data_IF_370709490727
#
_entry.id   IF_370709490727
#
_cell.length_a   1.000
_cell.length_b   1.000
_cell.length_c   1.000
_cell.angle_alpha   90.00
_cell.angle_beta   90.00
_cell.angle_gamma   90.00
#
_symmetry.space_group_name_H-M   'P 1'
#
loop_
_entity.id
_entity.type
_entity.pdbx_description
1 polymer ?
#
# COMPACT_ATOMS: atom_id res chain seq x y z
N UNK A 1 -10.13 10.27 -26.32
CA UNK A 1 -8.91 9.89 -25.87
C UNK A 1 -8.47 10.80 -24.19
N UNK A 2 -8.19 9.88 -23.04
CA UNK A 2 -8.07 10.60 -22.22
C UNK A 2 -6.87 11.62 -22.88
N UNK A 3 -6.77 12.71 -21.86
CA UNK A 3 -6.04 13.66 -21.63
C UNK A 3 -4.67 13.43 -20.59
N UNK A 4 -3.22 13.53 -20.80
CA UNK A 4 -2.20 13.42 -20.01
C UNK A 4 -2.30 12.10 -19.91
N UNK A 5 -1.17 11.09 -19.40
CA UNK A 5 -0.63 9.99 -19.18
C UNK A 5 -0.18 9.47 -17.98
N UNK A 6 -0.16 8.25 -17.98
CA UNK A 6 0.71 7.84 -16.69
C UNK A 6 1.66 7.23 -17.42
N UNK A 7 3.18 6.88 -16.79
CA UNK A 7 4.36 6.83 -17.35
C UNK A 7 5.02 5.72 -16.99
N UNK A 8 5.82 4.94 -17.15
CA UNK A 8 6.77 3.41 -16.31
C UNK A 8 7.04 4.75 -15.85
N UNK A 9 8.32 4.26 -14.35
CA UNK A 9 9.33 4.84 -13.88
C UNK A 9 10.33 3.88 -13.26
N UNK A 10 9.62 2.37 -13.27
CA UNK A 10 10.10 1.17 -12.94
C UNK A 10 9.31 0.21 -13.24
N UNK A 11 9.94 -0.87 -13.71
CA UNK A 11 9.51 -2.35 -14.42
C UNK A 11 11.03 -2.91 -14.32
N UNK A 12 10.23 -4.58 -14.27
CA UNK A 12 11.04 -5.69 -14.48
C UNK A 12 10.72 -6.98 -13.31
N UNK A 13 11.47 -7.63 -13.03
CA UNK A 13 11.72 -8.74 -11.91
C UNK A 13 12.82 -8.51 -10.87
N UNK A 14 11.92 -8.52 -9.70
CA UNK A 14 13.17 -8.45 -8.25
C UNK A 14 13.18 -10.04 -7.92
N UNK A 15 13.66 -10.34 -7.28
CA UNK A 15 13.80 -11.59 -6.29
C UNK A 15 13.18 -11.33 -4.91
N UNK A 16 12.29 -10.44 -4.81
CA UNK A 16 12.03 -9.36 -3.56
C UNK A 16 10.55 -9.37 -3.42
N UNK A 17 10.04 -8.59 -2.64
CA UNK A 17 8.94 -7.86 -2.20
C UNK A 17 9.22 -6.46 -2.84
N UNK A 18 7.27 -5.99 -2.88
CA UNK A 18 7.34 -4.64 -2.81
C UNK A 18 6.18 -4.31 -1.76
N UNK A 19 6.48 -3.44 -1.41
CA UNK A 19 5.76 -2.21 -0.13
C UNK A 19 5.39 -1.05 -1.05
N UNK A 20 4.17 -1.46 -0.56
CA UNK A 20 3.43 0.29 -1.04
C UNK A 20 2.62 0.78 0.04
N UNK A 21 2.55 2.31 0.32
CA UNK A 21 1.69 2.85 1.14
C UNK A 21 1.29 4.31 0.82
N UNK A 22 0.08 4.82 0.99
CA UNK A 22 -0.26 5.87 0.45
C UNK A 22 -0.68 6.72 1.82
N UNK A 23 -0.69 8.09 1.17
CA UNK A 23 -1.50 9.37 2.25
C UNK A 23 -2.55 9.88 1.05
N UNK A 24 -3.77 9.74 1.28
CA UNK A 24 -4.37 10.13 0.12
C UNK A 24 -5.52 11.40 0.62
N UNK A 25 -5.27 11.89 2.06
CA UNK A 25 -5.99 13.10 2.22
C UNK A 25 -5.01 14.15 2.01
N UNK A 26 -6.11 15.05 0.82
CA UNK A 26 -5.40 16.27 0.42
C UNK A 26 -5.64 17.20 1.54
N UNK A 27 -4.21 17.94 1.66
CA UNK A 27 -3.45 19.08 2.58
C UNK A 27 -3.34 20.17 1.98
N UNK A 28 -3.62 21.07 2.37
CA UNK A 28 -3.42 22.36 1.89
C UNK A 28 -2.33 22.77 2.54
N UNK A 29 -0.74 23.60 2.40
CA UNK A 29 0.30 24.14 3.07
C UNK A 29 -0.14 25.72 2.84
N UNK A 30 0.35 26.21 4.00
CA UNK A 30 0.22 27.86 3.23
C UNK A 30 0.67 28.62 4.69
N UNK A 31 0.73 29.62 4.93
CA UNK A 31 0.97 30.65 5.98
C UNK A 31 0.69 29.74 7.49
N UNK A 32 -0.15 29.22 7.69
CA UNK A 32 -0.87 28.76 8.53
C UNK A 32 -0.54 27.59 9.10
N UNK A 33 -0.89 26.42 7.74
CA UNK A 33 -0.90 25.34 7.72
C UNK A 33 0.47 24.57 7.04
N UNK A 34 1.88 24.75 7.77
CA UNK A 34 3.11 25.05 7.21
C UNK A 34 3.55 23.82 6.94
N UNK A 35 2.97 22.93 7.30
CA UNK A 35 4.03 21.17 6.88
C UNK A 35 2.92 20.29 7.21
N UNK A 36 3.23 19.42 6.29
CA UNK A 36 2.80 17.70 6.00
C UNK A 36 3.66 16.95 6.41
N UNK A 37 3.16 15.68 7.33
CA UNK A 37 4.29 14.63 7.40
C UNK A 37 3.52 13.44 7.15
N UNK A 38 4.39 12.70 6.46
CA UNK A 38 3.99 11.35 5.32
C UNK A 38 4.87 10.47 6.67
N UNK A 39 4.94 9.71 7.56
CA UNK A 39 5.43 8.45 8.40
C UNK A 39 5.12 7.68 7.33
N UNK A 40 6.43 6.62 7.14
CA UNK A 40 6.25 5.47 6.64
C UNK A 40 7.36 4.39 7.62
N UNK A 41 6.82 2.82 7.23
CA UNK A 41 7.86 2.05 8.25
C UNK A 41 8.72 0.97 7.47
N UNK A 42 9.71 1.20 7.11
CA UNK A 42 10.61 0.29 6.29
C UNK A 42 10.91 -1.07 7.27
N UNK A 43 11.17 -2.27 6.77
CA UNK A 43 10.90 -3.67 7.60
C UNK A 43 12.47 -3.70 8.01
N UNK A 44 13.11 -3.51 6.67
CA UNK A 44 15.05 -3.30 6.70
C UNK A 44 15.24 -2.60 5.36
N UNK A 45 16.48 -2.62 5.51
CA UNK A 45 17.41 -1.45 4.39
C UNK A 45 16.50 -1.87 2.95
N UNK A 46 15.88 -0.81 2.26
CA UNK A 46 15.22 -1.74 1.10
C UNK A 46 16.29 -1.68 -0.17
N UNK A 47 16.02 -2.64 -1.16
CA UNK A 47 17.12 -2.49 -2.19
C UNK A 47 16.60 -1.27 -3.51
N UNK A 48 15.74 -0.64 -3.23
CA UNK A 48 15.14 1.06 -3.70
C UNK A 48 13.62 1.33 -2.89
N UNK A 49 13.97 2.25 -3.06
CA UNK A 49 12.85 3.24 -2.70
C UNK A 49 12.95 4.40 -3.27
N UNK A 50 11.50 4.64 -3.25
CA UNK A 50 10.98 5.91 -4.09
C UNK A 50 9.64 6.26 -3.25
N UNK A 51 9.68 7.83 -3.30
CA UNK A 51 8.76 8.72 -3.35
C UNK A 51 7.63 9.12 -4.06
N UNK A 52 6.87 9.07 -4.38
CA UNK A 52 6.12 9.70 -5.11
C UNK A 52 4.97 10.68 -4.55
N UNK A 53 5.05 12.35 -5.31
CA UNK A 53 4.33 13.53 -4.33
C UNK A 53 3.27 13.74 -5.67
N UNK A 54 2.12 14.07 -5.62
CA UNK A 54 1.24 14.92 -6.25
C UNK A 54 1.38 15.83 -5.60
N UNK A 55 1.38 17.40 -5.96
CA UNK A 55 0.73 18.24 -5.96
C UNK A 55 0.03 19.51 -6.81
N UNK A 56 -1.14 20.25 -5.93
CA UNK A 56 -1.57 21.17 -6.91
C UNK A 56 -1.42 22.81 -6.19
N UNK A 57 -1.08 23.63 -7.60
CA UNK A 57 -0.72 25.07 -7.10
C UNK A 57 -1.49 26.15 -8.36
N UNK A 58 -1.40 26.99 -7.98
CA UNK A 58 -1.25 28.24 -9.14
C UNK A 58 -0.71 28.50 -9.62
N UNK A 59 0.74 28.34 -9.17
CA UNK A 59 1.85 28.44 -10.03
C UNK A 59 2.43 27.21 -10.19
N UNK A 60 3.39 27.12 -11.18
CA UNK A 60 3.86 25.85 -11.17
C UNK A 60 5.51 26.10 -10.78
N UNK A 61 6.21 27.81 -10.36
CA UNK A 61 7.66 27.65 -9.61
C UNK A 61 7.10 27.49 -8.27
N UNK A 62 6.21 27.36 -7.37
CA UNK A 62 6.44 27.42 -5.96
C UNK A 62 7.43 26.88 -4.93
N UNK A 63 7.94 27.92 -4.66
CA UNK A 63 9.12 27.37 -3.57
C UNK A 63 8.27 26.49 -2.29
N UNK A 64 8.91 25.43 -2.04
CA UNK A 64 9.09 24.58 -0.95
C UNK A 64 9.99 23.69 -0.56
N UNK A 65 10.04 22.90 0.97
CA UNK A 65 11.28 22.01 1.10
C UNK A 65 10.55 20.63 1.86
N UNK A 66 11.22 19.75 0.82
CA UNK A 66 11.28 18.39 0.93
C UNK A 66 12.38 18.04 2.08
N UNK A 67 11.48 17.34 2.70
CA UNK A 67 13.13 16.36 4.12
C UNK A 67 12.63 15.25 3.66
N UNK A 68 13.69 14.15 4.09
CA UNK A 68 13.44 12.96 4.43
C UNK A 68 14.26 12.48 5.55
N UNK A 69 13.47 12.14 6.44
CA UNK A 69 14.33 12.46 7.51
C UNK A 69 14.75 13.78 8.51
N UNK A 70 15.98 13.44 8.79
CA UNK A 70 17.22 14.52 8.89
C UNK A 70 18.23 15.40 7.62
N UNK A 71 17.32 14.62 6.59
CA UNK A 71 18.44 14.81 5.26
C UNK A 71 17.36 15.77 4.65
N UNK A 72 17.68 17.48 3.73
CA UNK A 72 16.82 17.81 3.22
C UNK A 72 17.13 17.54 1.55
N UNK A 73 15.59 17.31 0.98
CA UNK A 73 16.02 16.71 -0.89
C UNK A 73 16.09 17.88 -1.56
N UNK A 74 15.75 19.32 -0.92
CA UNK A 74 15.93 20.18 -1.79
C UNK A 74 16.79 20.60 -2.42
N UNK A 75 17.37 20.58 -3.90
CA UNK A 75 17.42 21.32 -5.07
C UNK A 75 16.57 21.47 -5.71
N UNK A 76 16.12 22.67 -5.94
CA UNK A 76 14.97 23.30 -6.67
C UNK A 76 14.49 22.23 -7.73
N UNK A 77 13.95 21.09 -7.67
CA UNK A 77 13.18 20.44 -8.55
C UNK A 77 11.74 20.70 -9.02
N UNK A 78 12.22 20.96 -10.73
CA UNK A 78 10.95 20.92 -11.57
C UNK A 78 10.26 19.64 -11.58
N UNK A 79 8.71 19.60 -11.49
CA UNK A 79 8.08 18.56 -11.70
C UNK A 79 8.78 17.65 -12.72
N UNK A 80 8.97 16.13 -12.23
CA UNK A 80 8.48 15.37 -13.62
C UNK A 80 7.49 15.39 -14.57
N UNK A 81 6.62 15.74 -14.31
CA UNK A 81 5.44 15.79 -15.19
C UNK A 81 4.18 17.35 -14.80
N UNK A 82 3.72 18.21 -15.43
CA UNK A 82 3.06 18.77 -15.01
C UNK A 82 1.89 19.29 -15.89
N UNK A 83 0.73 18.87 -15.57
CA UNK A 83 -0.73 19.77 -16.16
C UNK A 83 -0.67 20.82 -16.10
N UNK A 84 -1.92 21.57 -16.84
CA UNK A 84 -3.06 22.80 -15.94
C UNK A 84 -4.20 22.15 -16.70
N UNK A 85 -4.71 22.39 -15.36
CA UNK A 85 -6.18 21.86 -15.22
C UNK A 85 -7.17 23.19 -14.67
N UNK A 86 -7.75 23.97 -15.53
CA UNK A 86 -8.54 25.23 -15.54
C UNK A 86 -7.36 26.30 -14.94
N UNK A 87 -7.15 26.63 -13.59
CA UNK A 87 -6.11 27.68 -13.32
C UNK A 87 -5.21 27.15 -12.51
N UNK A 88 -5.08 26.04 -12.11
CA UNK A 88 -4.09 25.19 -11.37
C UNK A 88 -3.10 24.21 -12.36
N UNK A 89 -1.95 24.34 -12.12
CA UNK A 89 -1.32 23.38 -12.30
C UNK A 89 -1.31 22.05 -11.16
N UNK A 90 -1.57 20.70 -11.68
CA UNK A 90 -1.29 19.72 -11.51
C UNK A 90 -0.18 18.60 -11.63
N UNK A 91 1.28 18.84 -10.89
CA UNK A 91 2.29 18.58 -10.70
C UNK A 91 2.64 16.87 -10.10
N UNK A 92 3.44 16.14 -10.88
CA UNK A 92 3.76 14.98 -10.35
C UNK A 92 5.03 15.50 -9.75
N UNK A 93 5.88 14.59 -8.70
CA UNK A 93 6.92 14.49 -8.61
C UNK A 93 7.32 13.14 -8.00
N UNK A 94 8.41 12.73 -8.54
CA UNK A 94 8.94 11.27 -8.07
C UNK A 94 10.36 11.21 -8.03
N UNK A 95 11.04 10.56 -6.82
CA UNK A 95 12.41 10.55 -6.01
C UNK A 95 12.71 9.26 -5.56
N UNK A 96 14.32 9.39 -6.24
CA UNK A 96 14.85 7.62 -5.53
C UNK A 96 15.42 8.36 -4.24
N UNK A 97 14.57 7.50 -3.25
CA UNK A 97 15.27 8.05 -1.90
C UNK A 97 15.72 6.90 -0.95
N UNK A 98 16.09 5.36 -1.91
CA UNK A 98 17.23 4.53 -1.99
C UNK A 98 18.44 5.07 -0.65
N UNK A 99 19.08 5.92 -0.91
CA UNK A 99 20.19 5.97 0.00
C UNK A 99 19.99 6.42 1.18
N UNK A 100 18.70 6.99 1.18
CA UNK A 100 18.57 7.94 2.90
C UNK A 100 17.60 7.15 3.32
N UNK A 101 16.76 6.05 2.96
CA UNK A 101 15.55 5.27 3.83
C UNK A 101 16.58 4.32 5.07
N UNK A 102 16.42 4.35 6.31
CA UNK A 102 16.68 3.33 6.77
C UNK A 102 15.71 1.96 7.41
N UNK A 103 15.99 1.23 8.41
CA UNK A 103 15.28 0.36 8.60
C UNK A 103 14.72 1.09 9.58
N UNK A 104 13.51 0.70 9.87
CA UNK A 104 12.74 0.86 11.33
C UNK A 104 11.79 2.36 10.52
N UNK A 105 11.49 3.10 11.50
CA UNK A 105 10.24 4.68 10.85
C UNK A 105 11.07 5.65 10.41
N UNK A 106 10.77 6.19 9.11
CA UNK A 106 10.80 7.00 8.53
C UNK A 106 9.87 8.40 8.20
N UNK A 107 10.58 9.11 8.19
CA UNK A 107 9.54 10.56 8.06
C UNK A 107 9.66 11.41 6.73
N UNK A 108 8.63 11.40 5.66
CA UNK A 108 8.87 12.57 4.65
C UNK A 108 8.10 13.76 5.07
N UNK A 109 8.63 15.00 4.91
CA UNK A 109 7.86 15.88 5.23
C UNK A 109 8.18 17.18 3.96
N UNK A 110 6.70 17.61 4.08
CA UNK A 110 6.73 18.78 3.40
C UNK A 110 6.20 20.25 3.66
N UNK A 111 7.30 21.03 3.48
CA UNK A 111 6.93 22.38 3.84
C UNK A 111 7.40 23.04 2.84
N UNK A 112 6.11 24.43 3.27
CA UNK A 112 5.93 25.28 2.34
C UNK A 112 5.50 26.47 3.17
N UNK A 113 5.70 27.74 3.20
CA UNK A 113 5.17 29.07 4.27
C UNK A 113 5.08 30.10 3.31
N UNK A 114 4.37 30.24 2.84
CA UNK A 114 3.29 31.66 1.58
C UNK A 114 1.79 31.16 1.42
N UNK A 115 1.45 32.50 1.88
CA UNK A 115 -0.06 32.94 1.21
C UNK A 115 -0.60 32.33 0.30
N UNK A 116 0.20 32.27 -0.96
CA UNK A 116 -0.10 30.90 -2.33
C UNK A 116 0.18 29.53 -1.55
N UNK A 117 -0.77 29.06 -0.97
CA UNK A 117 -0.75 27.69 -0.34
C UNK A 117 -0.70 26.68 -1.25
N UNK A 118 0.17 25.71 -1.37
CA UNK A 118 0.65 24.39 -2.38
C UNK A 118 -0.75 23.04 -1.92
N UNK A 119 -1.61 22.56 -2.22
CA UNK A 119 -1.88 21.31 -1.93
C UNK A 119 -1.37 19.79 -2.41
N UNK A 120 -0.99 19.42 -1.37
CA UNK A 120 -0.94 18.32 -1.23
C UNK A 120 -1.98 16.90 -1.52
N UNK A 121 -2.18 16.42 -2.48
CA UNK A 121 -3.02 15.62 -3.33
C UNK A 121 -2.92 14.28 -2.68
N UNK A 122 -1.69 13.34 -2.63
CA UNK A 122 -1.14 11.96 -2.86
C UNK A 122 0.46 12.18 -2.35
N UNK A 123 0.82 11.10 -1.23
CA UNK A 123 2.00 10.62 -1.17
C UNK A 123 2.20 9.82 -0.89
N UNK A 124 2.75 8.99 -2.14
CA UNK A 124 3.10 7.59 -1.76
C UNK A 124 4.51 7.22 -1.87
N UNK A 125 4.57 5.92 -0.73
CA UNK A 125 5.91 5.10 -0.86
C UNK A 125 5.70 4.06 -1.67
N UNK A 126 7.39 3.57 -2.33
CA UNK A 126 7.33 2.40 -2.49
C UNK A 126 8.79 1.88 -1.99
N UNK A 127 8.56 0.75 -1.58
CA UNK A 127 9.63 -0.11 -1.01
C UNK A 127 10.21 -1.48 -1.30
N UNK A 128 11.10 -1.63 -1.76
CA UNK A 128 11.52 -3.11 -2.95
C UNK A 128 12.31 -3.62 -1.85
N UNK A 129 12.57 -5.04 -1.42
CA UNK A 129 12.94 -5.82 -0.24
C UNK A 129 13.19 -6.75 -0.72
N UNK A 130 14.80 -6.93 -1.09
CA UNK A 130 15.22 -8.52 -1.52
C UNK A 130 14.76 -9.70 -0.54
N UNK A 131 13.92 -10.61 -1.36
CA UNK A 131 13.76 -12.16 -0.83
C UNK A 131 13.87 -12.91 -1.81
N UNK A 132 15.12 -13.39 -1.64
CA UNK A 132 15.66 -14.59 -2.78
C UNK A 132 14.64 -15.78 -2.67
N UNK A 133 13.77 -15.76 -2.41
CA UNK A 133 12.68 -17.22 -2.35
C UNK A 133 11.28 -16.94 -2.82
N UNK A 134 11.13 -15.26 -3.05
CA UNK A 134 9.82 -15.10 -4.40
C UNK A 134 10.30 -13.75 -5.10
N UNK A 135 9.99 -14.45 -6.39
CA UNK A 135 10.20 -13.85 -7.78
C UNK A 135 8.93 -12.72 -8.26
N UNK A 136 9.27 -11.95 -8.16
CA UNK A 136 7.74 -10.31 -8.68
C UNK A 136 8.34 -9.77 -9.96
N UNK A 137 7.53 -9.87 -10.38
CA UNK A 137 7.37 -8.65 -11.91
C UNK A 137 6.54 -7.94 -11.92
N UNK A 138 6.97 -6.81 -11.66
CA UNK A 138 6.44 -5.49 -11.75
C UNK A 138 6.22 -4.68 -12.84
N UNK A 139 5.41 -3.75 -12.95
CA UNK A 139 5.64 -1.96 -13.74
C UNK A 139 4.32 -0.97 -12.82
N UNK A 140 5.21 -0.32 -12.52
CA UNK A 140 5.20 0.89 -11.97
C UNK A 140 4.74 2.02 -12.49
N UNK A 141 3.42 2.32 -12.50
CA UNK A 141 3.23 3.66 -13.79
C UNK A 141 2.92 4.79 -12.71
N UNK A 142 3.27 6.09 -13.25
CA UNK A 142 2.57 7.48 -12.54
C UNK A 142 2.72 8.74 -13.13
N UNK A 143 1.65 9.33 -13.18
CA UNK A 143 1.25 10.34 -14.31
C UNK A 143 0.14 11.23 -13.40
N UNK A 144 -0.01 11.78 -14.98
CA UNK A 144 -1.79 12.55 -14.33
C UNK A 144 -2.28 12.08 -15.34
N UNK A 145 -3.36 11.43 -15.20
CA UNK A 145 -4.40 10.69 -16.46
C UNK A 145 -5.88 11.22 -16.34
N UNK A 146 -6.45 11.84 -16.98
CA UNK A 146 -7.65 12.34 -17.00
C UNK A 146 -8.71 11.61 -17.90
N UNK A 147 -9.83 11.23 -17.01
CA UNK A 147 -10.67 10.57 -17.33
C UNK A 147 -12.01 11.53 -17.48
N UNK A 148 -12.36 11.88 -19.27
CA UNK A 148 -13.11 12.93 -19.44
C UNK A 148 -14.85 12.70 -18.78
N UNK A 149 -15.66 13.12 -18.41
CA UNK A 149 -17.53 12.38 -18.57
C UNK A 149 -17.68 11.63 -19.78
N UNK A 150 -18.33 10.19 -19.22
CA UNK A 150 -18.30 8.97 -20.38
C UNK A 150 -17.51 8.63 -21.09
N UNK A 151 -15.80 8.72 -20.11
CA UNK A 151 -14.53 8.05 -20.89
C UNK A 151 -14.85 6.78 -19.92
N UNK A 152 -13.82 5.85 -20.41
CA UNK A 152 -13.77 4.49 -19.72
C UNK A 152 -12.10 4.16 -20.34
N UNK A 153 -11.20 3.82 -18.69
CA UNK A 153 -9.92 3.75 -19.48
C UNK A 153 -9.63 2.48 -19.29
N UNK A 154 -8.84 1.68 -19.35
CA UNK A 154 -8.24 -0.11 -19.30
C UNK A 154 -7.07 0.10 -19.28
N UNK A 155 -7.06 -0.85 -17.70
CA UNK A 155 -5.67 -1.57 -17.57
C UNK A 155 -5.93 -3.04 -17.56
N UNK A 156 -4.82 -3.02 -18.54
CA UNK A 156 -4.84 -4.44 -19.34
C UNK A 156 -3.61 -5.03 -18.31
N UNK A 157 -3.62 -5.93 -16.94
CA UNK A 157 -3.12 -7.09 -16.01
C UNK A 157 -3.41 -7.87 -15.93
N UNK A 158 -3.31 -9.13 -16.87
CA UNK A 158 -3.47 -10.14 -16.68
C UNK A 158 -2.58 -11.00 -15.66
N UNK A 159 -3.04 -11.49 -14.99
CA UNK A 159 -2.77 -12.19 -13.51
C UNK A 159 -1.70 -11.40 -12.81
N UNK A 160 -1.77 -10.44 -12.51
CA UNK A 160 -1.38 -9.19 -11.98
C UNK A 160 -2.39 -8.44 -11.04
N UNK A 161 -1.92 -8.27 -9.60
CA UNK A 161 -2.79 -7.26 -8.88
C UNK A 161 -2.44 -6.07 -9.24
N UNK A 162 -3.50 -4.90 -9.14
CA UNK A 162 -3.40 -3.62 -9.66
C UNK A 162 -3.17 -2.63 -7.66
N UNK A 163 -2.72 -1.84 -8.15
CA UNK A 163 -3.16 -0.70 -7.66
C UNK A 163 -2.84 0.85 -7.95
N UNK A 164 -4.19 1.05 -7.72
CA UNK A 164 -4.26 2.33 -8.20
C UNK A 164 -4.93 3.45 -7.35
N UNK A 165 -4.10 4.62 -7.29
CA UNK A 165 -4.86 5.67 -7.03
C UNK A 165 -5.25 6.17 -7.81
N UNK A 166 -6.97 7.27 -7.42
CA UNK A 166 -7.73 7.71 -8.21
C UNK A 166 -8.07 8.93 -7.18
N UNK A 167 -8.06 10.31 -8.07
CA UNK A 167 -9.42 10.90 -7.49
C UNK A 167 -10.62 11.65 -8.39
N UNK A 168 -11.44 12.19 -7.46
CA UNK A 168 -13.01 12.28 -8.31
C UNK A 168 -13.36 13.76 -7.34
N UNK A 169 -12.23 14.66 -7.48
CA UNK A 169 -12.74 15.60 -6.94
C UNK A 169 -14.12 16.75 -7.14
N UNK A 170 -15.35 16.05 -7.77
CA UNK A 170 -16.33 16.77 -8.73
C UNK A 170 -17.63 15.83 -8.44
N UNK A 171 -18.69 16.37 -8.19
CA UNK A 171 -20.06 15.98 -8.03
C UNK A 171 -20.59 14.71 -8.77
N UNK A 172 -19.50 13.89 -8.95
CA UNK A 172 -19.74 12.58 -10.39
C UNK A 172 -19.13 11.35 -9.77
N UNK A 173 -19.43 10.24 -10.59
CA UNK A 173 -19.38 8.98 -9.91
C UNK A 173 -18.19 8.07 -11.14
N UNK A 174 -17.53 7.31 -10.36
CA UNK A 174 -16.54 7.06 -10.91
C UNK A 174 -17.07 5.29 -10.43
N UNK A 175 -17.32 4.72 -11.94
CA UNK A 175 -17.68 3.16 -11.51
C UNK A 175 -16.15 2.20 -12.27
N UNK A 176 -15.56 1.40 -11.25
CA UNK A 176 -14.27 0.55 -11.45
C UNK A 176 -14.92 -0.98 -11.75
N UNK A 177 -14.46 -1.14 -12.38
CA UNK A 177 -15.33 -2.91 -12.73
C UNK A 177 -13.82 -3.72 -13.60
N UNK A 178 -14.26 -5.01 -13.25
CA UNK A 178 -13.22 -6.20 -13.53
C UNK A 178 -13.95 -6.57 -14.68
N UNK A 179 -13.53 -8.47 -14.74
CA UNK A 179 -14.33 -9.34 -15.11
C UNK A 179 -15.46 -9.72 -14.76
N UNK A 180 -15.71 -9.49 -13.38
CA UNK A 180 -16.55 -9.70 -12.39
C UNK A 180 -18.21 -8.52 -12.68
N UNK A 181 -17.63 -7.62 -13.25
CA UNK A 181 -18.42 -6.39 -13.31
C UNK A 181 -18.10 -5.26 -12.52
N UNK A 182 -19.21 -4.18 -11.39
CA UNK A 182 -18.50 -3.56 -11.10
C UNK A 182 -18.18 -3.60 -9.83
N UNK A 183 -17.17 -3.88 -8.99
CA UNK A 183 -16.14 -3.89 -8.07
C UNK A 183 -16.26 -2.81 -6.74
N UNK A 184 -16.54 -1.70 -7.42
CA UNK A 184 -16.00 -0.50 -6.61
C UNK A 184 -16.50 0.93 -7.05
N UNK A 185 -17.37 1.88 -6.64
CA UNK A 185 -17.68 3.16 -6.95
C UNK A 185 -17.20 4.28 -5.78
N UNK A 186 -16.39 5.62 -6.63
CA UNK A 186 -16.32 6.51 -6.08
C UNK A 186 -16.76 7.88 -6.03
N UNK A 187 -17.29 8.09 -5.13
CA UNK A 187 -18.67 9.31 -5.44
C UNK A 187 -17.63 10.41 -5.11
N UNK A 188 -18.21 11.87 -5.01
CA UNK A 188 -17.99 13.06 -5.21
C UNK A 188 -16.57 13.08 -3.80
N UNK A 189 -15.54 13.11 -3.80
CA UNK A 189 -14.29 13.68 -3.25
C UNK A 189 -13.03 14.55 -3.04
N UNK A 190 -13.01 15.23 -2.71
CA UNK A 190 -11.45 15.97 -2.88
C UNK A 190 -10.44 15.01 -2.47
N UNK A 191 -10.21 14.13 -1.04
CA UNK A 191 -9.40 13.17 -1.32
C UNK A 191 -9.43 12.19 -2.19
N UNK A 192 -8.82 11.66 -2.45
CA UNK A 192 -8.23 10.60 -3.33
C UNK A 192 -8.48 9.32 -2.58
N UNK A 193 -8.43 8.15 -3.44
CA UNK A 193 -8.87 7.04 -3.08
C UNK A 193 -8.26 5.46 -3.75
N UNK A 194 -7.78 4.22 -3.09
CA UNK A 194 -7.13 3.71 -3.36
C UNK A 194 -8.04 2.44 -3.79
N UNK A 195 -7.74 1.86 -5.03
CA UNK A 195 -8.50 0.62 -5.81
C UNK A 195 -7.12 -0.55 -5.76
N UNK A 196 -7.37 -1.87 -4.95
CA UNK A 196 -6.92 -3.14 -5.27
C UNK A 196 -7.86 -4.23 -6.10
N UNK A 197 -7.28 -4.41 -7.03
CA UNK A 197 -8.21 -5.41 -7.91
C UNK A 197 -7.15 -6.21 -8.75
N UNK A 198 -7.46 -7.86 -8.81
CA UNK A 198 -6.65 -8.70 -10.09
C UNK A 198 -7.22 -8.53 -11.11
N UNK A 199 -6.27 -9.11 -12.26
CA UNK A 199 -6.71 -8.76 -13.62
C UNK A 199 -7.10 -7.40 -13.97
N UNK A 200 -7.84 -7.68 -15.11
CA UNK A 200 -7.98 -6.60 -15.92
C UNK A 200 -8.93 -5.49 -15.34
N UNK A 201 -8.62 -4.43 -15.11
CA UNK A 201 -9.68 -3.25 -14.49
C UNK A 201 -9.91 -2.07 -15.34
N UNK A 202 -10.88 -1.74 -15.11
CA UNK A 202 -11.52 -0.32 -15.74
C UNK A 202 -11.98 0.31 -15.28
N UNK A 203 -11.66 2.05 -15.40
CA UNK A 203 -12.10 2.66 -14.88
C UNK A 203 -13.04 3.71 -15.58
N UNK A 204 -14.82 3.89 -15.70
CA UNK A 204 -15.47 4.61 -16.14
C UNK A 204 -15.93 6.14 -15.45
N UNK A 205 -16.01 6.49 -15.94
CA UNK A 205 -16.51 7.87 -15.40
C UNK A 205 -17.92 8.46 -16.01
N UNK A 206 -18.65 7.62 -14.87
CA UNK A 206 -20.38 7.57 -14.98
C UNK A 206 -21.14 8.68 -14.65
N UNK A 207 -20.62 9.95 -15.33
CA UNK A 207 -21.71 11.17 -14.93
C UNK A 207 -21.23 11.91 -16.20
N UNK A 208 -22.32 12.88 -16.37
CA UNK A 208 -22.76 13.86 -17.83
C UNK A 208 -21.98 15.14 -16.92
N UNK A 209 -21.35 15.16 -15.49
CA UNK A 209 -21.22 16.25 -15.18
C UNK A 209 -19.46 16.73 -15.78
N UNK A 210 -18.74 17.72 -16.53
CA UNK A 210 -18.01 18.12 -17.15
C UNK A 210 -16.63 18.07 -16.42
N UNK A 211 -16.75 17.91 -15.50
CA UNK A 211 -14.85 17.96 -14.94
C UNK A 211 -14.78 16.28 -14.93
N UNK A 212 -13.30 16.61 -15.13
CA UNK A 212 -12.68 15.10 -15.25
C UNK A 212 -12.28 14.68 -13.91
N UNK A 213 -12.37 13.22 -14.08
CA UNK A 213 -11.52 12.61 -12.50
C UNK A 213 -10.10 12.49 -13.35
N UNK A 214 -8.85 12.16 -11.95
CA UNK A 214 -8.05 11.86 -12.03
C UNK A 214 -7.48 10.45 -11.66
N UNK A 215 -6.70 9.87 -12.26
CA UNK A 215 -5.34 9.00 -12.43
C UNK A 215 -4.26 8.97 -11.84
N UNK A 216 -3.63 9.18 -11.04
CA UNK A 216 -2.48 9.21 -10.28
C UNK A 216 -1.17 8.00 -10.40
N UNK A 217 -1.69 7.12 -10.09
CA UNK A 217 -1.06 5.73 -10.10
C UNK A 217 -1.74 4.57 -10.35
N UNK A 218 -0.70 3.83 -11.17
CA UNK A 218 -1.18 2.60 -11.36
C UNK A 218 0.03 1.52 -11.45
N UNK A 219 0.22 0.38 -10.47
CA UNK A 219 0.87 -0.26 -10.30
C UNK A 219 0.00 -1.93 -10.27
N UNK A 220 1.33 -2.45 -11.21
CA UNK A 220 0.75 -3.74 -11.48
C UNK A 220 2.08 -4.81 -11.13
N UNK A 221 1.79 -5.82 -10.37
CA UNK A 221 2.81 -6.99 -9.68
C UNK A 221 2.32 -8.22 -9.94
N UNK A 222 3.28 -8.93 -9.88
CA UNK A 222 2.57 -10.87 -10.00
C UNK A 222 4.06 -11.42 -8.61
N UNK A 223 3.76 -11.59 -8.00
CA UNK A 223 4.82 -12.15 -7.11
C UNK A 223 4.29 -13.78 -7.14
N UNK A 224 5.50 -14.56 -7.69
CA UNK A 224 5.55 -16.17 -7.19
C UNK A 224 5.64 -16.21 -5.76
N UNK A 225 5.24 -16.50 -5.03
CA UNK A 225 6.04 -16.81 -3.54
C UNK A 225 5.84 -18.28 -3.37
N UNK A 226 6.90 -18.52 -2.59
CA UNK A 226 6.25 -19.70 -1.70
C UNK A 226 5.29 -20.03 -1.06
N UNK A 227 4.58 -21.15 -1.02
CA UNK A 227 3.84 -22.01 -0.34
C UNK A 227 4.08 -22.03 1.34
N UNK A 228 3.66 -20.36 1.71
CA UNK A 228 3.60 -20.68 3.39
C UNK A 228 1.86 -21.21 3.77
N UNK A 229 2.38 -22.22 4.67
CA UNK A 229 1.67 -23.18 6.05
C UNK A 229 2.27 -23.53 6.60
N UNK A 230 1.09 -24.14 7.63
CA UNK A 230 1.52 -23.67 9.10
C UNK A 230 0.34 -25.70 9.11
N UNK A 231 0.89 -26.57 9.97
CA UNK A 231 -0.34 -27.27 10.33
C UNK A 231 -0.53 -26.82 11.58
N UNK A 232 -1.25 -26.91 12.12
CA UNK A 232 -1.72 -26.41 13.56
C UNK A 232 -3.08 -27.41 14.14
N UNK A 233 -2.82 -27.95 15.54
CA UNK A 233 -3.48 -29.11 16.22
C UNK A 233 -3.34 -28.33 17.49
N UNK A 234 -4.44 -28.44 17.78
CA UNK A 234 -5.03 -27.80 18.99
C UNK A 234 -5.83 -28.96 20.12
N UNK A 235 -5.63 -29.16 20.97
CA UNK A 235 -6.19 -29.92 22.19
C UNK A 235 -5.92 -28.99 23.53
N UNK A 236 -7.89 -29.11 23.91
CA UNK A 236 -8.13 -29.26 25.19
C UNK A 236 -8.03 -30.09 26.15
N UNK A 237 -7.16 -29.59 27.36
CA UNK A 237 -7.76 -30.49 28.71
C UNK A 237 -7.98 -29.78 29.92
N UNK A 238 -9.13 -29.50 30.10
CA UNK A 238 -9.91 -28.95 31.72
C UNK A 238 -9.60 -27.67 31.26
N UNK A 239 -8.65 -26.56 31.80
CA UNK A 239 -8.54 -25.70 32.00
C UNK A 239 -7.50 -25.21 31.04
N UNK A 240 -6.50 -26.49 30.13
CA UNK A 240 -5.07 -25.98 29.35
C UNK A 240 -5.67 -25.84 27.85
N UNK A 241 -4.62 -25.65 27.15
CA UNK A 241 -4.99 -25.81 25.46
C UNK A 241 -2.95 -25.77 25.83
N UNK A 242 -3.57 -27.21 24.92
CA UNK A 242 -2.15 -27.22 24.29
C UNK A 242 -2.30 -26.88 22.54
N UNK A 243 -1.02 -26.14 22.14
CA UNK A 243 -0.88 -26.36 20.74
C UNK A 243 0.53 -26.38 20.11
N UNK A 244 -0.21 -27.56 19.45
CA UNK A 244 1.42 -28.43 18.00
C UNK A 244 1.52 -26.71 17.07
N UNK A 245 2.28 -26.32 16.78
CA UNK A 245 2.59 -26.17 15.30
C UNK A 245 3.39 -26.66 14.36
N UNK A 246 3.46 -26.71 13.31
CA UNK A 246 4.73 -27.38 12.22
C UNK A 246 4.73 -26.49 10.85
N UNK A 247 5.93 -26.17 10.86
CA UNK A 247 5.83 -25.13 10.03
C UNK A 247 5.75 -25.86 8.31
N UNK A 248 5.22 -26.70 7.39
CA UNK A 248 4.79 -27.64 6.38
C UNK A 248 4.92 -26.26 4.99
N UNK A 249 5.19 -25.45 5.30
CA UNK A 249 5.90 -24.17 4.51
C UNK A 249 7.10 -24.83 3.11
N UNK A 250 6.84 -24.56 2.00
CA UNK A 250 8.08 -24.64 1.59
C UNK A 250 9.13 -23.88 1.51
N UNK A 251 8.95 -22.81 3.16
CA UNK A 251 9.82 -21.85 3.47
C UNK A 251 9.98 -21.79 4.85
N UNK A 252 11.58 -21.39 5.38
CA UNK A 252 11.64 -20.69 6.43
C UNK A 252 10.96 -19.57 6.68
N UNK A 253 10.61 -19.17 7.99
CA UNK A 253 9.83 -18.08 8.36
C UNK A 253 10.37 -17.02 9.11
N UNK A 254 10.21 -15.85 8.98
CA UNK A 254 10.97 -15.08 10.07
C UNK A 254 10.54 -14.56 11.18
N UNK A 255 8.61 -14.75 10.89
CA UNK A 255 8.29 -15.04 12.75
C UNK A 255 6.96 -15.58 11.84
N UNK A 256 6.29 -16.54 13.39
CA UNK A 256 5.44 -16.88 13.41
C UNK A 256 4.57 -16.42 15.02
N UNK A 257 3.40 -15.91 14.40
CA UNK A 257 2.21 -15.22 15.62
C UNK A 257 1.07 -15.71 15.74
N UNK A 258 1.09 -15.77 16.88
CA UNK A 258 -0.16 -17.05 17.36
C UNK A 258 -1.04 -16.23 18.44
N UNK A 259 -2.16 -16.07 18.04
CA UNK A 259 -3.30 -14.53 19.04
C UNK A 259 -4.46 -16.17 19.43
N UNK A 260 -4.73 -16.55 20.54
CA UNK A 260 -5.66 -17.02 20.92
C UNK A 260 -6.95 -16.15 21.29
N UNK A 261 -8.32 -16.01 20.93
CA UNK A 261 -8.90 -15.31 21.02
C UNK A 261 -10.57 -15.96 21.97
N UNK A 262 -10.73 -15.89 23.36
CA UNK A 262 -12.07 -16.52 24.03
C UNK A 262 -13.07 -15.88 23.49
N UNK A 263 -14.47 -15.87 22.79
CA UNK A 263 -15.25 -15.36 22.69
C UNK A 263 -14.85 -13.92 22.24
N UNK A 264 -14.21 -14.06 21.10
CA UNK A 264 -13.71 -12.52 20.54
C UNK A 264 -12.37 -11.71 21.37
N UNK A 265 -12.10 -12.16 22.58
CA UNK A 265 -11.32 -11.58 23.46
C UNK A 265 -9.69 -12.11 23.94
N UNK A 266 -9.19 -11.67 23.34
CA UNK A 266 -7.58 -12.26 23.28
C UNK A 266 -7.36 -12.57 24.91
N UNK A 267 -7.10 -14.19 24.93
CA UNK A 267 -6.64 -14.75 25.85
C UNK A 267 -5.10 -14.37 25.67
N UNK A 268 -4.18 -15.26 24.66
CA UNK A 268 -3.12 -15.49 24.50
C UNK A 268 -2.53 -15.00 23.57
N UNK A 269 -1.37 -14.36 23.56
CA UNK A 269 -0.65 -13.79 22.36
C UNK A 269 1.14 -14.39 22.54
N UNK A 270 1.52 -14.68 21.45
CA UNK A 270 2.45 -15.39 21.35
C UNK A 270 3.51 -15.07 19.41
N UNK A 271 4.75 -14.73 19.76
CA UNK A 271 5.81 -14.77 19.03
C UNK A 271 6.44 -15.66 18.77
N UNK A 272 6.93 -16.32 17.51
CA UNK A 272 8.02 -16.81 17.61
C UNK A 272 9.02 -16.70 16.23
N UNK A 273 10.65 -16.80 16.19
CA UNK A 273 11.13 -16.09 15.42
C UNK A 273 11.71 -17.33 14.77
N UNK A 274 12.36 -17.07 13.59
CA UNK A 274 13.07 -17.70 12.89
C UNK A 274 12.84 -19.40 12.39
N UNK A 275 11.45 -19.40 12.45
CA UNK A 275 11.18 -21.37 12.07
C UNK A 275 11.44 -21.71 10.84
N UNK A 276 12.43 -22.93 10.98
CA UNK A 276 12.75 -23.70 9.84
C UNK A 276 11.59 -24.51 9.30
N UNK A 277 12.13 -24.72 8.09
CA UNK A 277 11.43 -25.89 7.36
C UNK A 277 10.82 -27.02 8.19
N UNK A 278 9.95 -27.61 8.67
CA UNK A 278 9.84 -29.12 9.45
C UNK A 278 9.67 -28.67 11.01
N UNK A 279 10.42 -27.32 11.41
CA UNK A 279 10.14 -27.34 12.66
C UNK A 279 8.66 -27.23 13.61
N UNK A 280 8.90 -28.04 14.89
CA UNK A 280 7.71 -28.26 15.40
C UNK A 280 7.98 -27.29 17.08
N UNK A 281 6.57 -26.59 17.10
CA UNK A 281 6.80 -25.90 18.07
C UNK A 281 5.26 -26.34 19.09
N UNK A 282 5.88 -26.87 19.83
CA UNK A 282 4.83 -27.33 21.38
C UNK A 282 4.66 -26.07 22.05
N UNK A 283 3.41 -25.36 22.55
CA UNK A 283 2.77 -24.53 23.77
C UNK A 283 1.78 -24.46 24.22
N UNK A 284 1.74 -24.25 25.77
CA UNK A 284 0.11 -24.96 26.12
C UNK A 284 -0.10 -23.38 26.94
N UNK A 285 -0.88 -22.81 27.10
CA UNK A 285 -1.54 -21.86 27.57
C UNK A 285 -2.43 -21.87 28.89
N UNK A 286 -3.32 -21.36 30.27
CA UNK A 286 -4.03 -21.90 30.55
C UNK A 286 -5.36 -20.87 30.00
N UNK A 287 -6.92 -21.19 29.90
CA UNK A 287 -7.91 -20.54 30.04
C UNK A 287 -8.78 -20.35 31.15
N UNK A 288 -9.29 -19.20 31.19
CA UNK A 288 -10.06 -19.27 32.94
C UNK A 288 -11.56 -19.41 32.74
N UNK A 289 -12.27 -20.04 31.90
CA UNK A 289 -13.54 -20.59 31.41
C UNK A 289 -13.62 -21.25 30.33
N UNK A 290 -14.52 -22.48 30.18
CA UNK A 290 -15.15 -22.70 29.02
C UNK A 290 -15.56 -21.97 27.49
N UNK A 291 -15.25 -21.95 26.47
CA UNK A 291 -16.26 -20.94 25.76
C UNK A 291 -15.63 -21.36 23.90
N UNK A 292 -16.11 -20.28 22.97
CA UNK A 292 -15.76 -20.36 21.70
C UNK A 292 -14.15 -19.84 21.41
N UNK A 293 -13.02 -20.87 21.68
CA UNK A 293 -11.76 -20.60 21.35
C UNK A 293 -11.36 -20.39 19.92
N UNK A 294 -10.92 -19.24 19.19
CA UNK A 294 -10.48 -18.98 17.91
C UNK A 294 -9.16 -18.83 18.43
N UNK A 295 -8.38 -18.88 17.16
CA UNK A 295 -6.33 -19.57 16.93
C UNK A 295 -6.92 -18.43 15.42
N UNK A 296 -5.81 -17.44 15.85
CA UNK A 296 -5.25 -16.57 14.41
C UNK A 296 -3.83 -16.81 14.42
N UNK A 297 -3.58 -17.56 13.43
CA UNK A 297 -1.92 -18.18 13.73
C UNK A 297 -1.72 -17.02 12.11
N UNK A 298 -0.63 -16.74 12.04
CA UNK A 298 0.13 -15.56 11.09
C UNK A 298 1.57 -15.71 10.61
N UNK A 299 2.32 -16.52 9.81
CA UNK A 299 3.37 -17.20 9.37
C UNK A 299 3.55 -16.04 9.05
N UNK A 300 5.07 -15.11 8.70
CA UNK A 300 5.43 -14.06 8.40
C UNK A 300 7.41 -13.87 7.47
N UNK A 301 7.13 -14.04 6.27
CA UNK A 301 8.31 -13.88 5.60
C UNK A 301 8.70 -12.65 5.01
N UNK A 302 9.63 -11.74 4.81
CA UNK A 302 10.19 -10.42 4.70
C UNK A 302 8.77 -10.19 3.86
N UNK A 303 8.05 -9.21 4.38
CA UNK A 303 6.36 -9.02 3.98
C UNK A 303 5.40 -9.83 4.17
N UNK A 304 5.59 -10.92 3.22
CA UNK A 304 4.11 -11.93 3.05
C UNK A 304 3.96 -12.75 4.49
N UNK A 305 2.99 -12.37 4.36
CA UNK A 305 1.74 -12.54 5.65
C UNK A 305 0.90 -13.63 5.33
N UNK A 306 0.60 -14.82 5.52
CA UNK A 306 -0.50 -16.01 5.47
C UNK A 306 -1.11 -16.01 6.97
N UNK A 307 -2.68 -15.69 6.89
CA UNK A 307 -3.25 -15.54 7.77
C UNK A 307 -4.05 -17.61 8.00
N UNK A 308 -3.84 -17.89 8.95
CA UNK A 308 -4.23 -19.27 9.22
C UNK A 308 -5.34 -19.23 10.41
N UNK A 309 -6.64 -19.17 10.44
CA UNK A 309 -7.70 -19.11 11.38
C UNK A 309 -8.27 -19.95 11.60
N UNK A 310 -8.23 -20.96 12.82
CA UNK A 310 -8.75 -22.22 13.09
C UNK A 310 -9.44 -21.90 14.66
N UNK A 311 -10.55 -22.74 14.55
CA UNK A 311 -11.32 -23.00 15.71
C UNK A 311 -11.52 -24.22 16.34
N UNK A 312 -10.94 -24.16 17.92
CA UNK A 312 -10.56 -25.38 18.98
C UNK A 312 -11.94 -25.70 19.41
N UNK A 313 -12.79 -26.75 18.87
CA UNK A 313 -13.63 -27.17 19.62
C UNK A 313 -12.97 -27.97 20.94
N UNK A 314 -13.84 -27.60 22.22
CA UNK A 314 -13.68 -27.96 23.48
C UNK A 314 -14.26 -29.32 23.74
#
# INVERSE_FOLDING_TARGET
MPNGKLAIFDEGSIQGTIEYSSMLKSTRLNAENRELKYPFYAEKKPMRAYILLITESKDNSIKWRLWLNNFSLTKEFKPNYSIRYGNNFINLHLFDITPLVIAGKNEFIVSHASIEGISVQVVNSVLMYDAPEINTEYNLESGILLIKPLEKIDFNCIQKKNYIIVRNPNKSKLKIMNSEGVINEIGDSQDSDEIEAEGNVSIFHDSSQKNPAFVYLHYSVRSISPKIDVNVEAKTNSNEVIISLENISEIELDKLIVNAMLNGITVNFKTFNNIKVGDKIEYSFNIPKKGNLHLRIVGIKSGLRKVLDKDVNW
#
